data_IF_293955955583
#
_entry.id   IF_293955955583
#
_cell.length_a   1.000
_cell.length_b   1.000
_cell.length_c   1.000
_cell.angle_alpha   90.00
_cell.angle_beta   90.00
_cell.angle_gamma   90.00
#
_symmetry.space_group_name_H-M   'P 1'
#
loop_
_entity.id
_entity.type
_entity.pdbx_description
1 polymer ?
#
# COMPACT_ATOMS: atom_id res chain seq x y z
N UNK A 1 -11.40 21.23 -26.69
CA UNK A 1 -10.56 22.13 -25.52
C UNK A 1 -8.92 21.67 -25.28
N UNK A 2 -8.09 22.18 -25.23
CA UNK A 2 -6.19 22.23 -24.81
C UNK A 2 -6.11 22.41 -23.34
N UNK A 3 -5.78 21.95 -22.96
CA UNK A 3 -5.16 21.40 -21.50
C UNK A 3 -3.38 21.65 -21.48
N UNK A 4 -2.94 22.03 -20.35
CA UNK A 4 -1.91 21.89 -20.03
C UNK A 4 -1.57 20.41 -18.95
N UNK A 5 -0.61 19.94 -19.04
CA UNK A 5 -0.43 18.20 -18.29
C UNK A 5 0.00 19.25 -16.97
N UNK A 6 -0.61 19.21 -15.87
CA UNK A 6 0.02 19.53 -14.44
C UNK A 6 1.54 19.15 -14.12
N UNK A 7 1.93 17.91 -14.85
CA UNK A 7 3.16 17.37 -14.51
C UNK A 7 4.68 17.49 -15.68
N UNK A 8 4.03 17.91 -16.75
CA UNK A 8 5.60 17.94 -17.71
C UNK A 8 4.87 20.06 -18.46
N UNK A 9 3.69 19.94 -18.47
CA UNK A 9 3.43 21.69 -18.56
C UNK A 9 2.94 21.16 -20.36
N UNK A 10 3.26 20.14 -21.01
CA UNK A 10 2.72 20.03 -22.75
C UNK A 10 1.70 20.25 -22.64
N UNK A 11 0.97 21.09 -23.92
CA UNK A 11 -0.26 20.96 -24.08
C UNK A 11 -0.63 19.90 -25.02
N UNK A 12 -2.04 19.43 -24.73
CA UNK A 12 -3.01 18.01 -25.00
C UNK A 12 -4.31 18.56 -25.14
N UNK A 13 -4.83 17.77 -25.84
CA UNK A 13 -6.32 17.70 -25.99
C UNK A 13 -6.93 17.51 -24.51
N UNK A 14 -8.11 18.10 -23.85
CA UNK A 14 -8.47 17.68 -22.77
C UNK A 14 -9.09 16.50 -22.00
N UNK A 15 -9.70 15.94 -23.01
CA UNK A 15 -9.83 14.44 -23.40
C UNK A 15 -8.81 13.33 -23.12
N UNK A 16 -7.72 13.98 -24.01
CA UNK A 16 -6.61 13.16 -23.53
C UNK A 16 -5.68 12.91 -22.23
N UNK A 17 -6.09 14.56 -21.57
CA UNK A 17 -5.27 14.81 -20.75
C UNK A 17 -4.91 13.64 -19.12
N UNK A 18 -5.93 13.34 -19.24
CA UNK A 18 -5.94 12.07 -17.70
C UNK A 18 -4.70 10.77 -18.35
N UNK A 19 -5.03 10.49 -19.99
CA UNK A 19 -3.87 9.19 -19.95
C UNK A 19 -2.94 9.80 -20.08
N UNK A 20 -2.50 11.09 -20.72
CA UNK A 20 -1.17 11.83 -20.69
C UNK A 20 -0.19 12.25 -19.37
N UNK A 21 -1.34 12.44 -18.28
CA UNK A 21 -0.64 13.05 -16.61
C UNK A 21 -0.95 11.32 -16.19
N UNK A 22 -1.50 10.40 -16.64
CA UNK A 22 -1.04 9.21 -15.77
C UNK A 22 0.42 8.15 -16.80
N UNK A 23 0.45 8.92 -18.02
CA UNK A 23 1.82 8.52 -18.33
C UNK A 23 2.97 8.83 -17.94
N UNK A 24 2.92 9.81 -17.13
CA UNK A 24 4.27 9.69 -16.46
C UNK A 24 4.32 9.70 -15.34
N UNK A 25 3.85 8.77 -15.13
CA UNK A 25 3.52 7.80 -14.02
C UNK A 25 4.12 6.11 -14.40
N UNK A 26 3.69 6.02 -15.48
CA UNK A 26 4.16 4.23 -16.26
C UNK A 26 5.54 3.89 -16.21
N UNK A 27 6.73 5.27 -15.90
CA UNK A 27 8.21 4.80 -15.81
C UNK A 27 8.67 4.69 -14.77
N UNK A 28 8.00 3.56 -13.91
CA UNK A 28 8.80 3.17 -12.58
C UNK A 28 9.45 2.03 -12.57
N UNK A 29 10.72 2.24 -12.88
CA UNK A 29 11.72 0.58 -12.82
C UNK A 29 11.19 0.06 -11.44
N UNK A 30 10.86 0.86 -10.51
CA UNK A 30 10.82 0.29 -9.11
C UNK A 30 9.87 -0.75 -9.04
N UNK A 31 8.95 -0.03 -9.49
CA UNK A 31 7.35 -0.65 -9.23
C UNK A 31 7.74 -2.26 -10.25
N UNK A 32 7.63 -1.68 -11.57
CA UNK A 32 8.32 -2.94 -12.76
C UNK A 32 8.73 -3.76 -11.66
N UNK A 33 9.84 -3.54 -11.21
CA UNK A 33 10.74 -4.63 -10.61
C UNK A 33 9.87 -5.43 -9.58
N UNK A 34 9.79 -5.20 -8.49
CA UNK A 34 8.52 -5.36 -7.72
C UNK A 34 7.50 -6.23 -8.42
N UNK A 35 6.51 -5.76 -9.12
CA UNK A 35 5.65 -6.58 -9.97
C UNK A 35 6.14 -7.90 -10.28
N UNK A 36 7.31 -7.89 -11.10
CA UNK A 36 7.89 -9.09 -11.53
C UNK A 36 8.38 -10.10 -10.41
N UNK A 37 8.82 -9.14 -9.33
CA UNK A 37 9.40 -10.60 -8.51
C UNK A 37 7.94 -10.92 -8.11
N UNK A 38 7.12 -9.77 -7.60
CA UNK A 38 5.98 -10.33 -7.11
C UNK A 38 5.54 -11.85 -7.72
N UNK A 39 5.32 -11.66 -9.06
CA UNK A 39 4.93 -12.55 -10.31
C UNK A 39 6.19 -14.06 -10.45
N UNK A 40 7.49 -13.73 -10.58
CA UNK A 40 8.14 -14.78 -10.28
C UNK A 40 7.92 -15.90 -8.78
N UNK A 41 7.55 -14.95 -7.26
CA UNK A 41 7.38 -15.82 -6.65
C UNK A 41 5.72 -16.54 -6.36
N UNK A 42 4.90 -16.03 -7.04
CA UNK A 42 3.25 -16.76 -7.18
C UNK A 42 3.67 -17.56 -8.02
N UNK A 43 4.16 -17.84 -8.79
CA UNK A 43 4.79 -18.87 -9.64
C UNK A 43 5.64 -19.88 -8.91
N UNK A 44 6.47 -20.01 -7.98
CA UNK A 44 7.11 -20.78 -7.86
C UNK A 44 6.26 -21.42 -6.75
N UNK A 45 4.96 -20.67 -6.06
CA UNK A 45 4.25 -21.45 -4.81
C UNK A 45 3.15 -22.24 -5.62
N UNK A 46 2.72 -22.34 -6.91
CA UNK A 46 2.24 -22.57 -7.94
C UNK A 46 2.95 -23.89 -8.03
N UNK A 47 3.91 -24.40 -8.11
CA UNK A 47 4.75 -25.62 -8.99
C UNK A 47 5.13 -26.13 -7.93
N UNK A 48 5.39 -26.38 -6.49
CA UNK A 48 5.14 -27.37 -5.36
C UNK A 48 4.30 -27.81 -5.08
N UNK A 49 3.36 -27.27 -5.72
CA UNK A 49 1.54 -28.54 -5.27
C UNK A 49 0.96 -29.81 -6.00
N UNK A 50 2.38 -29.87 -7.03
CA UNK A 50 1.77 -30.88 -7.95
C UNK A 50 3.06 -32.70 -7.88
N UNK A 51 3.80 -32.19 -6.65
CA UNK A 51 4.63 -33.27 -6.33
C UNK A 51 4.12 -33.59 -4.50
N UNK A 52 3.65 -33.64 -4.34
CA UNK A 52 2.96 -34.78 -3.22
C UNK A 52 1.92 -35.40 -2.85
N UNK A 53 1.79 -36.98 -3.49
CA UNK A 53 1.21 -37.63 -3.38
C UNK A 53 1.16 -38.10 -1.43
N UNK A 54 -0.24 -38.74 -1.02
CA UNK A 54 -0.12 -38.89 0.41
C UNK A 54 0.80 -40.45 0.69
N UNK A 55 1.93 -40.20 0.98
CA UNK A 55 2.77 -41.14 1.73
C UNK A 55 2.36 -41.11 3.20
N UNK A 56 1.42 -42.40 3.49
CA UNK A 56 1.17 -42.83 4.46
C UNK A 56 2.38 -43.02 5.66
N UNK A 57 3.09 -42.23 6.88
CA UNK A 57 3.44 -42.21 7.34
C UNK A 57 3.42 -42.30 8.81
N UNK A 58 2.99 -43.48 9.25
CA UNK A 58 2.92 -43.92 10.74
C UNK A 58 4.22 -44.18 11.17
N UNK A 59 4.73 -43.95 12.06
CA UNK A 59 5.84 -43.55 13.07
C UNK A 59 5.88 -43.31 14.43
N UNK A 60 5.80 -44.39 15.24
CA UNK A 60 5.72 -43.78 16.95
C UNK A 60 6.73 -43.65 17.12
N UNK A 61 6.61 -42.74 18.18
CA UNK A 61 7.77 -41.96 19.26
C UNK A 61 8.66 -42.89 19.83
N UNK A 62 10.01 -43.19 19.98
CA UNK A 62 11.37 -43.13 20.85
C UNK A 62 12.47 -42.40 20.87
N UNK A 63 13.19 -42.02 22.29
CA UNK A 63 13.97 -41.15 22.40
C UNK A 63 14.95 -42.47 22.12
N UNK A 64 16.36 -41.93 22.17
CA UNK A 64 17.57 -42.50 22.92
C UNK A 64 18.55 -41.54 21.78
N UNK A 65 19.84 -41.35 22.33
CA UNK A 65 20.95 -40.40 22.64
C UNK A 65 21.84 -40.60 22.31
N UNK A 66 22.82 -39.87 22.24
CA UNK A 66 24.55 -40.01 22.08
C UNK A 66 25.34 -40.43 20.61
N UNK A 67 25.92 -38.71 20.55
CA UNK A 67 27.36 -38.78 19.97
C UNK A 67 28.20 -39.65 18.86
N UNK A 68 28.75 -38.35 18.58
CA UNK A 68 30.64 -38.33 17.98
C UNK A 68 30.70 -38.67 16.47
N UNK A 69 30.46 -38.10 15.56
CA UNK A 69 32.39 -38.25 14.67
C UNK A 69 32.44 -38.61 13.26
N UNK A 70 31.53 -37.65 12.37
CA UNK A 70 32.65 -38.05 11.09
C UNK A 70 32.42 -37.10 10.28
N UNK A 71 33.58 -36.37 10.07
CA UNK A 71 34.12 -35.52 8.93
C UNK A 71 33.99 -35.71 7.21
N UNK A 72 33.18 -35.65 6.19
CA UNK A 72 33.41 -35.86 4.61
C UNK A 72 32.97 -34.47 3.91
N UNK A 73 33.86 -33.84 3.49
CA UNK A 73 33.43 -32.88 2.64
C UNK A 73 33.21 -33.00 1.44
N UNK A 74 31.76 -32.67 0.79
CA UNK A 74 31.43 -32.89 -0.19
C UNK A 74 30.87 -31.53 -0.60
N UNK A 75 31.21 -30.98 -2.00
CA UNK A 75 30.97 -29.68 -2.65
C UNK A 75 28.96 -29.80 -2.71
N UNK A 76 28.71 -28.73 -2.73
CA UNK A 76 27.51 -28.59 -3.40
C UNK A 76 26.11 -28.47 -2.88
N UNK A 77 25.81 -27.72 -1.40
CA UNK A 77 24.44 -27.35 -0.85
C UNK A 77 23.56 -26.22 -1.80
N UNK A 78 22.78 -26.36 -2.61
CA UNK A 78 22.41 -25.97 -3.33
C UNK A 78 20.78 -25.15 -2.39
N UNK A 79 21.18 -23.70 -2.63
CA UNK A 79 20.03 -22.81 -2.37
C UNK A 79 18.48 -22.75 -1.93
N UNK A 80 18.46 -24.42 -1.53
CA UNK A 80 17.01 -24.93 -1.68
C UNK A 80 16.42 -24.25 -0.33
N UNK A 81 17.31 -24.47 1.09
CA UNK A 81 16.52 -24.92 2.45
C UNK A 81 15.94 -23.40 2.83
N UNK A 82 16.35 -21.99 1.88
CA UNK A 82 15.54 -20.49 2.47
C UNK A 82 14.05 -20.77 1.99
N UNK A 83 13.57 -21.31 0.73
CA UNK A 83 12.28 -21.14 0.52
C UNK A 83 11.57 -21.79 1.18
N UNK A 84 11.99 -23.33 1.67
CA UNK A 84 11.17 -24.60 2.43
C UNK A 84 10.12 -23.78 3.24
N UNK A 85 11.70 -22.89 4.15
CA UNK A 85 11.09 -21.98 5.76
C UNK A 85 10.34 -20.94 5.64
N UNK A 86 10.37 -20.01 4.44
CA UNK A 86 9.80 -19.10 4.32
C UNK A 86 7.96 -19.55 4.06
N UNK A 87 8.14 -20.46 3.19
CA UNK A 87 6.91 -21.34 2.54
C UNK A 87 5.93 -21.67 4.23
N UNK A 88 6.58 -21.94 4.72
CA UNK A 88 6.17 -22.81 6.43
C UNK A 88 5.74 -21.55 6.95
N UNK A 89 7.28 -20.49 7.18
CA UNK A 89 6.16 -19.39 7.95
C UNK A 89 5.02 -18.52 7.35
N UNK A 90 4.45 -18.56 6.56
CA UNK A 90 3.56 -18.14 5.69
C UNK A 90 2.61 -18.70 5.70
N UNK A 91 2.64 -20.48 5.67
CA UNK A 91 1.16 -20.98 6.00
C UNK A 91 0.86 -20.91 6.98
N UNK A 92 1.89 -20.79 8.33
CA UNK A 92 1.84 -20.71 9.96
C UNK A 92 0.78 -19.11 9.78
N UNK A 93 1.08 -18.62 9.29
CA UNK A 93 1.28 -16.73 9.56
C UNK A 93 -0.14 -16.44 8.70
N UNK A 94 -0.63 -17.49 7.91
CA UNK A 94 -2.11 -17.74 7.34
C UNK A 94 -3.05 -18.19 7.99
N UNK A 95 -2.61 -19.11 9.02
CA UNK A 95 -3.44 -19.60 10.05
C UNK A 95 -3.46 -19.14 11.38
N UNK A 96 -2.50 -18.08 11.68
CA UNK A 96 -2.56 -17.66 12.73
C UNK A 96 -3.08 -16.34 13.01
N UNK A 97 -3.00 -15.43 11.66
CA UNK A 97 -3.60 -14.44 11.91
C UNK A 97 -5.07 -14.00 12.49
N UNK A 98 -5.33 -12.87 12.92
CA UNK A 98 -6.47 -12.63 13.12
C UNK A 98 -7.32 -11.13 13.18
N UNK A 99 -8.79 -11.39 12.45
CA UNK A 99 -9.06 -10.54 12.02
C UNK A 99 -9.13 -9.13 13.14
N UNK A 100 -8.73 -7.83 12.23
CA UNK A 100 -8.67 -7.39 13.03
C UNK A 100 -9.93 -6.18 13.45
N UNK A 101 -10.32 -5.52 15.05
CA UNK A 101 -11.30 -4.96 15.40
C UNK A 101 -11.41 -4.08 14.16
N UNK A 102 -13.04 -3.65 13.86
CA UNK A 102 -13.79 -2.63 13.24
C UNK A 102 -14.36 -2.03 14.22
N UNK A 103 -14.72 -0.98 14.45
CA UNK A 103 -15.92 -0.20 15.09
C UNK A 103 -16.96 -0.05 14.12
N UNK A 104 -17.90 -0.45 14.75
CA UNK A 104 -19.32 -0.46 13.59
C UNK A 104 -19.84 0.80 13.77
N UNK A 105 -20.05 1.47 12.63
CA UNK A 105 -20.80 2.64 12.51
C UNK A 105 -22.16 1.98 12.10
N UNK A 106 -23.05 2.55 12.79
CA UNK A 106 -24.71 2.36 12.20
C UNK A 106 -24.76 2.91 10.65
N UNK A 107 -25.07 2.25 9.98
CA UNK A 107 -25.17 2.98 8.58
C UNK A 107 -24.00 2.79 7.46
N UNK A 108 -23.26 2.58 7.77
CA UNK A 108 -21.77 2.75 7.73
C UNK A 108 -21.26 3.90 7.48
N UNK A 109 -19.73 4.21 7.59
CA UNK A 109 -19.30 5.51 7.60
C UNK A 109 -19.13 6.29 6.28
N UNK A 110 -19.10 5.42 5.62
CA UNK A 110 -19.12 6.13 3.42
C UNK A 110 -20.16 6.77 3.07
N UNK A 111 -21.50 5.98 3.49
CA UNK A 111 -23.04 6.01 3.73
C UNK A 111 -23.32 7.12 3.62
N UNK A 112 -23.23 7.87 5.50
CA UNK A 112 -23.65 8.64 6.07
C UNK A 112 -22.56 9.93 5.65
N UNK A 113 -20.85 9.74 5.39
CA UNK A 113 -20.83 11.14 4.60
C UNK A 113 -21.07 11.46 3.02
N UNK A 114 -21.50 10.14 2.63
CA UNK A 114 -22.05 10.38 1.23
C UNK A 114 -23.67 11.31 1.25
N UNK A 115 -24.69 11.09 2.39
CA UNK A 115 -25.79 11.12 3.02
C UNK A 115 -25.34 12.99 3.59
N UNK A 116 -24.40 13.65 4.22
CA UNK A 116 -23.82 14.77 4.72
C UNK A 116 -23.45 15.55 3.35
N UNK A 117 -22.35 14.75 2.52
CA UNK A 117 -22.29 15.82 1.22
C UNK A 117 -23.16 16.28 0.35
N UNK A 118 -24.51 15.57 0.21
CA UNK A 118 -25.68 15.29 -0.48
C UNK A 118 -26.77 16.76 -0.30
N UNK A 119 -26.25 16.58 1.26
CA UNK A 119 -27.37 17.30 2.27
C UNK A 119 -26.34 18.88 1.92
N UNK A 120 -25.52 18.77 1.59
CA UNK A 120 -24.82 20.43 1.89
C UNK A 120 -25.44 21.01 0.25
N UNK A 121 -25.79 22.35 0.47
CA UNK A 121 -26.59 23.24 -0.34
C UNK A 121 -25.10 23.81 -1.14
N UNK A 122 -25.12 23.83 -2.17
CA UNK A 122 -23.77 24.54 -3.06
C UNK A 122 -24.13 24.24 -5.02
N UNK A 123 -22.75 24.35 -5.38
CA UNK A 123 -22.68 23.81 -6.58
C UNK A 123 -21.05 23.10 -6.93
N UNK A 124 -20.73 22.47 -5.71
CA UNK A 124 -19.29 21.84 -5.59
C UNK A 124 -19.59 20.25 -6.26
N UNK A 125 -18.83 19.87 -6.69
CA UNK A 125 -18.34 18.66 -7.26
C UNK A 125 -17.94 17.59 -5.75
N UNK A 126 -18.06 16.72 -5.63
CA UNK A 126 -17.83 16.11 -4.01
C UNK A 126 -17.45 14.83 -5.12
N UNK A 127 -15.92 14.04 -4.70
CA UNK A 127 -15.70 12.46 -5.04
C UNK A 127 -15.45 12.16 -3.59
N UNK A 128 -16.36 11.26 -3.45
CA UNK A 128 -15.30 9.65 -2.28
C UNK A 128 -15.08 8.62 -2.69
N UNK A 129 -14.05 7.64 -1.94
CA UNK A 129 -14.22 6.67 -2.29
C UNK A 129 -15.24 6.03 -2.17
N UNK A 130 -15.22 4.50 -2.18
CA UNK A 130 -16.06 3.26 -2.25
C UNK A 130 -15.72 2.75 -1.06
N UNK A 131 -16.13 1.51 -0.44
CA UNK A 131 -16.54 0.75 0.59
C UNK A 131 -14.81 1.37 1.30
N UNK A 132 -15.21 1.79 2.71
CA UNK A 132 -13.51 1.93 3.63
C UNK A 132 -14.41 1.45 5.08
N UNK A 133 -13.60 0.80 5.33
CA UNK A 133 -14.03 0.22 7.23
C UNK A 133 -13.12 1.18 8.19
N UNK A 134 -13.49 1.82 9.02
CA UNK A 134 -13.10 3.10 9.65
C UNK A 134 -11.93 1.82 11.38
N UNK A 135 -10.53 1.75 10.60
CA UNK A 135 -9.85 0.97 11.70
C UNK A 135 -9.22 2.45 12.77
N UNK A 136 -9.69 2.60 13.87
CA UNK A 136 -8.92 3.50 14.97
C UNK A 136 -7.89 2.59 15.99
N UNK A 137 -7.19 3.90 15.95
CA UNK A 137 -5.59 3.37 17.29
C UNK A 137 -6.23 2.76 18.62
N UNK A 138 -6.19 2.12 18.87
CA UNK A 138 -6.80 1.16 20.73
C UNK A 138 -5.54 2.10 21.65
N UNK A 139 -6.06 2.82 22.37
CA UNK A 139 -4.91 3.38 23.96
C UNK A 139 -4.03 2.55 24.20
N UNK A 140 -4.63 1.35 24.13
CA UNK A 140 -3.69 -0.17 24.73
C UNK A 140 -2.65 -0.64 23.72
N UNK A 141 -3.07 -0.50 22.60
CA UNK A 141 -2.24 -1.22 21.58
C UNK A 141 -1.55 -0.63 20.84
N UNK A 142 -1.69 0.49 20.35
CA UNK A 142 -1.35 1.04 19.04
C UNK A 142 -1.24 2.86 19.22
N UNK A 143 -1.85 3.76 20.21
CA UNK A 143 -1.88 4.94 20.44
C UNK A 143 -0.78 5.73 20.23
N UNK A 144 -0.12 6.68 19.67
CA UNK A 144 0.83 7.51 19.57
C UNK A 144 2.04 6.19 18.31
N UNK A 145 1.19 5.63 17.89
CA UNK A 145 2.18 4.92 16.49
C UNK A 145 1.83 3.99 15.74
N UNK A 146 0.59 3.78 15.98
CA UNK A 146 -0.06 2.87 15.08
C UNK A 146 -0.90 3.60 14.08
N UNK A 147 -0.70 4.49 13.21
CA UNK A 147 -1.52 5.54 12.18
C UNK A 147 -1.13 4.72 11.55
N UNK A 148 -0.23 4.58 10.50
CA UNK A 148 0.58 3.94 9.39
C UNK A 148 -0.15 2.77 9.17
N UNK A 149 -0.12 1.54 10.55
CA UNK A 149 -0.46 0.67 10.36
C UNK A 149 -2.43 0.35 10.20
N UNK A 150 -3.31 1.55 11.32
CA UNK A 150 -4.36 1.92 10.67
C UNK A 150 -4.87 1.89 9.23
N UNK A 151 -4.03 3.10 8.58
CA UNK A 151 -3.74 3.30 7.46
C UNK A 151 -3.95 2.42 6.50
N UNK A 152 -3.34 0.86 6.35
CA UNK A 152 -3.05 0.17 6.04
C UNK A 152 -4.03 -0.95 5.83
N UNK A 153 -4.54 -0.62 7.38
CA UNK A 153 -6.09 -1.66 7.61
C UNK A 153 -6.89 -0.90 6.95
N UNK A 154 -6.79 0.50 6.72
CA UNK A 154 -8.38 1.26 5.88
C UNK A 154 -8.51 0.83 4.87
N UNK A 155 -7.06 1.28 3.74
CA UNK A 155 -6.79 0.54 2.69
C UNK A 155 -6.99 -0.82 1.97
N UNK A 156 -6.99 -1.93 2.48
CA UNK A 156 -6.76 -3.18 2.47
C UNK A 156 -8.44 -3.39 2.65
N UNK A 157 -9.68 -2.87 3.13
CA UNK A 157 -10.74 -2.92 3.79
C UNK A 157 -11.51 -2.50 2.08
N UNK A 158 -11.09 -1.64 1.54
CA UNK A 158 -11.61 -1.15 0.25
C UNK A 158 -11.28 -2.06 -0.67
N UNK A 159 -9.52 -2.64 -0.65
CA UNK A 159 -9.40 -3.69 -1.39
C UNK A 159 -9.87 -4.96 -1.61
N UNK A 160 -10.11 -5.09 -0.28
CA UNK A 160 -10.81 -6.76 -0.28
C UNK A 160 -12.08 -6.69 -0.68
N UNK A 161 -12.83 -5.78 -0.44
CA UNK A 161 -14.34 -5.48 -0.58
C UNK A 161 -14.59 -5.77 -2.09
N UNK A 162 -13.79 -4.40 -2.82
CA UNK A 162 -14.33 -4.23 -4.21
C UNK A 162 -13.29 -4.86 -5.27
N UNK A 163 -12.19 -5.25 -4.93
CA UNK A 163 -11.28 -5.99 -6.17
C UNK A 163 -11.05 -7.31 -5.94
N UNK A 164 -11.61 -8.38 -6.35
CA UNK A 164 -11.46 -9.44 -6.39
C UNK A 164 -10.51 -10.34 -6.52
N UNK A 165 -9.41 -9.38 -7.37
CA UNK A 165 -8.05 -10.21 -7.56
C UNK A 165 -7.33 -9.59 -6.42
N UNK A 166 -7.50 -9.00 -5.90
CA UNK A 166 -6.82 -8.44 -4.32
C UNK A 166 -6.95 -9.18 -3.16
N UNK A 167 -8.35 -9.35 -3.33
CA UNK A 167 -9.23 -10.46 -2.15
C UNK A 167 -8.62 -11.58 -2.31
N UNK A 168 -7.85 -12.40 -3.46
CA UNK A 168 -7.60 -13.67 -3.72
C UNK A 168 -6.25 -13.89 -3.30
N UNK A 169 -5.66 -12.67 -3.04
CA UNK A 169 -4.07 -12.56 -2.75
C UNK A 169 -3.31 -11.79 -1.43
N UNK A 170 -4.44 -11.00 -1.03
CA UNK A 170 -3.80 -10.16 -0.02
C UNK A 170 -4.30 -11.02 1.46
N UNK A 171 -2.99 -10.96 2.45
CA UNK A 171 -2.65 -12.01 3.45
C UNK A 171 -3.25 -13.12 3.27
N UNK A 172 -2.74 -13.88 1.90
CA UNK A 172 -2.50 -15.09 2.04
C UNK A 172 -4.31 -15.81 1.90
N UNK A 173 -5.24 -14.62 0.86
CA UNK A 173 -6.25 -15.27 0.86
C UNK A 173 -7.52 -15.18 1.99
N UNK A 174 -6.88 -14.53 3.33
CA UNK A 174 -7.69 -14.62 4.41
C UNK A 174 -8.93 -14.52 4.27
N UNK A 175 -9.56 -13.36 3.23
CA UNK A 175 -10.96 -12.40 3.26
C UNK A 175 -10.84 -11.59 4.34
N UNK A 176 -10.38 -11.22 5.17
CA UNK A 176 -10.46 -10.16 6.11
C UNK A 176 -9.25 -9.28 6.38
N UNK A 177 -9.05 -8.46 7.20
CA UNK A 177 -7.94 -7.41 7.62
C UNK A 177 -7.58 -7.85 8.57
N UNK A 178 -6.11 -8.04 8.87
CA UNK A 178 -5.40 -8.88 9.66
C UNK A 178 -5.11 -7.73 11.15
N UNK A 179 -4.96 -7.98 12.41
CA UNK A 179 -4.45 -6.92 13.41
C UNK A 179 -2.89 -6.79 12.71
N UNK A 180 -2.77 -5.46 13.89
CA UNK A 180 -1.04 -4.90 13.91
C UNK A 180 0.06 -5.98 13.88
N UNK A 181 0.33 -6.96 15.03
CA UNK A 181 0.92 -7.82 14.96
C UNK A 181 1.22 -8.75 13.43
N UNK A 182 0.22 -9.10 12.69
CA UNK A 182 -0.16 -9.76 11.51
C UNK A 182 0.58 -8.69 10.46
N UNK A 183 0.37 -7.66 9.93
CA UNK A 183 0.66 -7.01 9.18
C UNK A 183 2.31 -6.55 9.72
N UNK A 184 2.75 -6.91 11.04
CA UNK A 184 4.39 -6.04 10.97
C UNK A 184 4.71 -7.68 10.37
N UNK A 185 4.42 -8.72 10.36
CA UNK A 185 4.83 -9.99 9.57
C UNK A 185 4.96 -10.31 8.40
N UNK A 186 3.63 -9.71 7.99
CA UNK A 186 3.70 -9.56 6.38
C UNK A 186 4.41 -8.98 6.00
N UNK A 187 5.02 -7.65 6.66
CA UNK A 187 5.86 -6.50 6.16
C UNK A 187 7.48 -7.27 6.31
N UNK A 188 7.51 -7.71 7.01
CA UNK A 188 9.03 -8.68 7.32
C UNK A 188 8.93 -9.88 6.64
N UNK A 189 8.02 -10.65 6.18
CA UNK A 189 8.09 -11.57 4.70
C UNK A 189 8.02 -10.47 3.49
N UNK A 190 7.86 -9.24 3.69
CA UNK A 190 7.90 -8.78 2.13
C UNK A 190 10.13 -8.68 2.13
N UNK A 191 9.91 -8.29 2.80
CA UNK A 191 11.61 -7.87 3.06
C UNK A 191 12.11 -9.35 2.91
N UNK A 192 11.89 -10.16 3.30
CA UNK A 192 13.12 -11.49 3.00
C UNK A 192 12.73 -12.38 1.56
N UNK A 193 11.11 -11.50 0.84
CA UNK A 193 11.47 -11.51 -0.58
C UNK A 193 11.73 -10.55 -1.29
N UNK A 194 12.72 -9.88 -0.67
CA UNK A 194 13.34 -8.86 -1.11
C UNK A 194 13.03 -7.35 -1.79
N UNK A 195 11.47 -7.15 -1.02
CA UNK A 195 11.12 -5.82 -1.14
C UNK A 195 11.63 -5.08 -0.41
N UNK A 196 11.75 -3.68 -1.34
CA UNK A 196 12.59 -2.19 -0.30
C UNK A 196 13.82 -2.85 0.94
N UNK A 197 14.79 -3.42 -0.11
CA UNK A 197 15.56 -3.95 1.20
C UNK A 197 16.26 -2.37 1.97
N UNK A 198 16.16 -1.10 1.33
CA UNK A 198 16.85 0.33 1.75
C UNK A 198 15.82 0.54 3.00
N UNK A 199 14.62 0.46 2.79
CA UNK A 199 13.15 0.41 4.16
C UNK A 199 13.90 -0.58 5.27
N UNK A 200 13.97 -2.17 4.54
CA UNK A 200 14.01 -2.92 5.12
C UNK A 200 15.90 -3.08 6.32
N UNK A 201 16.80 -2.53 5.50
CA UNK A 201 17.82 -1.99 6.47
C UNK A 201 17.65 -1.09 7.20
N UNK A 202 16.51 0.08 7.31
CA UNK A 202 16.23 0.94 8.26
C UNK A 202 15.97 0.51 9.36
N UNK A 203 14.90 -0.38 9.51
CA UNK A 203 14.09 -0.93 10.19
C UNK A 203 14.74 -2.27 10.88
N UNK A 204 16.30 -2.34 10.51
CA UNK A 204 17.34 -3.80 10.79
C UNK A 204 16.52 -4.97 10.22
N UNK A 205 15.49 -4.91 9.76
CA UNK A 205 15.24 -6.37 9.32
C UNK A 205 13.91 -6.57 10.44
N UNK A 206 13.22 -5.86 11.08
CA UNK A 206 12.46 -6.35 12.64
C UNK A 206 11.45 -5.39 12.50
N UNK A 207 10.62 -5.15 12.61
CA UNK A 207 8.98 -4.36 13.27
C UNK A 207 8.47 -5.13 14.15
N UNK A 208 8.30 -6.66 13.77
CA UNK A 208 7.22 -7.52 14.81
C UNK A 208 7.59 -7.55 16.20
N UNK A 209 6.48 -6.96 16.99
CA UNK A 209 6.64 -6.67 18.87
C UNK A 209 6.98 -5.62 18.80
N UNK A 210 7.29 -4.86 17.87
CA UNK A 210 7.80 -3.39 18.26
C UNK A 210 7.13 -2.14 17.95
N UNK A 211 6.81 -1.24 18.35
CA UNK A 211 6.18 0.12 18.41
C UNK A 211 7.01 1.06 17.53
N UNK A 212 7.09 0.39 15.99
CA UNK A 212 7.64 0.99 14.85
C UNK A 212 6.80 2.26 14.32
N UNK A 213 6.90 3.27 14.07
CA UNK A 213 6.39 4.26 13.34
C UNK A 213 6.44 3.59 11.36
N UNK A 214 5.86 3.98 10.62
CA UNK A 214 5.80 3.45 9.18
C UNK A 214 5.20 4.04 8.79
N UNK A 215 5.62 4.38 7.70
CA UNK A 215 5.34 5.37 6.12
C UNK A 215 4.59 4.74 5.03
N UNK A 216 4.78 5.79 3.98
CA UNK A 216 3.75 5.44 2.44
C UNK A 216 4.73 4.54 2.16
N UNK A 217 6.12 4.16 2.28
CA UNK A 217 7.12 3.08 1.70
C UNK A 217 6.65 1.76 2.06
N UNK A 218 6.94 1.72 3.50
CA UNK A 218 6.12 0.38 4.19
C UNK A 218 4.79 -0.07 3.67
N UNK A 219 4.03 0.79 3.59
CA UNK A 219 2.75 0.83 2.97
C UNK A 219 3.16 0.08 1.72
N UNK A 220 3.28 1.04 0.46
CA UNK A 220 3.69 0.33 -0.55
C UNK A 220 4.23 -1.11 -0.65
N UNK A 221 5.65 -1.17 0.02
CA UNK A 221 5.84 -2.12 0.34
C UNK A 221 5.45 -3.64 0.28
N UNK A 222 4.49 -3.23 1.56
CA UNK A 222 3.35 -4.68 1.47
C UNK A 222 2.71 -5.08 0.72
N UNK A 223 2.06 -3.65 -0.24
CA UNK A 223 0.98 -4.08 -1.43
C UNK A 223 1.70 -4.80 -2.03
N UNK A 224 2.77 -4.09 -2.89
CA UNK A 224 3.78 -4.91 -3.84
C UNK A 224 4.05 -5.83 -3.72
N UNK A 225 4.35 -6.93 -2.48
CA UNK A 225 4.16 -8.37 -1.87
C UNK A 225 3.64 -9.19 -2.72
N UNK A 226 2.34 -8.45 -2.30
CA UNK A 226 1.17 -9.20 -2.78
C UNK A 226 0.73 -9.30 -4.63
N UNK A 227 1.54 -8.26 -4.88
CA UNK A 227 1.31 -8.27 -6.67
C UNK A 227 0.27 -7.13 -7.03
N UNK A 228 0.23 -6.50 -5.86
CA UNK A 228 -0.83 -4.99 -6.12
C UNK A 228 -0.22 -3.91 -6.76
N UNK A 229 -0.19 -3.67 -8.16
CA UNK A 229 0.22 -2.05 -8.02
C UNK A 229 0.02 -0.93 -6.75
N UNK A 230 1.21 -0.37 -6.25
CA UNK A 230 1.07 0.79 -5.32
C UNK A 230 2.13 1.21 -5.98
N UNK A 231 2.13 2.88 -6.20
CA UNK A 231 2.37 3.93 -5.84
C UNK A 231 2.75 5.20 -5.11
N UNK A 232 4.03 5.22 -5.19
CA UNK A 232 4.21 6.61 -3.59
C UNK A 232 4.53 7.88 -4.73
N UNK A 233 3.82 8.58 -4.65
CA UNK A 233 3.90 10.03 -5.25
C UNK A 233 4.35 10.94 -4.03
N UNK A 234 5.98 11.54 -4.04
CA UNK A 234 6.05 12.67 -3.53
C UNK A 234 5.88 14.18 -3.47
N UNK A 235 5.32 14.57 -3.09
CA UNK A 235 4.77 16.02 -2.88
C UNK A 235 5.78 16.80 -2.43
N UNK A 236 6.71 17.55 -3.16
CA UNK A 236 8.05 18.79 -2.20
C UNK A 236 7.23 20.17 -3.01
N UNK A 237 7.37 20.54 -1.82
CA UNK A 237 6.82 22.11 -2.31
C UNK A 237 7.80 23.07 -2.51
N UNK A 238 9.24 23.01 -3.31
CA UNK A 238 10.22 23.01 -3.60
C UNK A 238 9.36 23.58 -5.04
N UNK A 239 8.53 24.71 -5.29
CA UNK A 239 8.29 25.60 -6.53
C UNK A 239 9.75 25.97 -7.14
N UNK A 240 9.87 25.33 -8.10
CA UNK A 240 11.12 25.79 -8.89
C UNK A 240 12.44 27.02 -8.02
N UNK A 241 13.43 26.18 -7.45
CA UNK A 241 14.54 26.74 -7.27
C UNK A 241 15.49 27.24 -8.49
N UNK A 242 14.52 27.53 -9.65
CA UNK A 242 15.62 27.96 -10.77
C UNK A 242 14.96 29.34 -11.17
N UNK A 243 16.04 30.36 -10.86
CA UNK A 243 15.99 31.69 -10.76
C UNK A 243 15.56 32.36 -9.93
N UNK A 244 16.73 33.06 -8.70
CA UNK A 244 16.95 34.12 -8.35
C UNK A 244 16.92 35.06 -8.74
N UNK A 245 15.60 35.87 -9.30
CA UNK A 245 15.48 36.78 -9.57
C UNK A 245 15.32 37.81 -8.09
N UNK A 246 16.80 38.83 -7.97
CA UNK A 246 16.67 39.56 -6.51
C UNK A 246 15.91 40.80 -7.19
N UNK A 247 14.72 40.86 -6.37
CA UNK A 247 13.69 42.58 -6.92
C UNK A 247 12.54 41.78 -5.54
N UNK A 248 12.59 42.29 -4.17
CA UNK A 248 11.15 43.11 -4.26
C UNK A 248 10.04 42.64 -3.91
N UNK A 249 9.10 42.26 -2.80
CA UNK A 249 7.65 42.43 -2.32
C UNK A 249 7.40 41.05 -2.31
N UNK A 250 6.86 40.39 -1.13
CA UNK A 250 5.88 39.51 -0.60
C UNK A 250 4.81 40.00 -0.67
N UNK A 251 4.42 39.04 -2.08
CA UNK A 251 3.06 38.89 -2.25
C UNK A 251 3.32 37.24 -1.84
N UNK A 252 1.96 36.73 -0.77
CA UNK A 252 1.76 35.86 -0.95
C UNK A 252 1.32 34.66 -1.86
N UNK A 253 2.35 33.53 -2.32
CA UNK A 253 2.51 32.71 -3.54
C UNK A 253 0.60 32.12 -2.85
N UNK A 254 0.02 32.30 -3.64
CA UNK A 254 -1.30 31.78 -3.50
C UNK A 254 -1.25 30.23 -4.20
N UNK A 255 -0.74 29.00 -2.93
CA UNK A 255 -0.11 27.94 -3.38
C UNK A 255 -1.69 26.73 -4.35
N UNK A 256 -1.28 27.15 -5.55
CA UNK A 256 -2.18 26.28 -5.83
C UNK A 256 -2.13 25.16 -6.43
N UNK A 257 -3.00 24.26 -6.06
CA UNK A 257 -3.05 22.67 -5.87
C UNK A 257 -3.07 22.44 -7.32
N UNK A 258 -2.92 20.76 -7.84
CA UNK A 258 -2.82 20.95 -9.16
C UNK A 258 -4.44 20.24 -9.32
N UNK A 259 -4.88 20.38 -8.83
CA UNK A 259 -6.46 20.15 -8.89
C UNK A 259 -7.08 21.63 -9.15
N UNK A 260 -6.65 22.79 -8.27
CA UNK A 260 -7.28 23.99 -8.15
C UNK A 260 -7.59 24.08 -9.48
N UNK A 261 -7.51 24.25 -10.93
CA UNK A 261 -7.83 24.69 -12.20
C UNK A 261 -9.24 23.82 -12.61
N UNK A 262 -9.93 22.95 -11.97
CA UNK A 262 -11.11 22.01 -12.14
C UNK A 262 -12.18 22.49 -11.36
N UNK A 263 -11.84 23.43 -10.07
CA UNK A 263 -13.18 23.52 -9.30
C UNK A 263 -13.57 24.56 -10.07
N UNK A 264 -14.66 24.47 -10.83
CA UNK A 264 -15.25 25.66 -11.71
C UNK A 264 -15.49 26.52 -10.60
N UNK A 265 -15.28 27.63 -10.77
CA UNK A 265 -15.84 28.89 -10.03
C UNK A 265 -17.00 29.19 -10.95
N UNK A 266 -18.69 28.96 -10.28
CA UNK A 266 -19.16 29.95 -11.19
C UNK A 266 -19.17 30.81 -10.04
N UNK A 267 -18.93 32.37 -10.71
CA UNK A 267 -19.19 33.40 -10.46
C UNK A 267 -20.28 33.91 -10.97
N UNK A 268 -21.91 34.54 -10.19
CA UNK A 268 -22.56 35.12 -10.92
C UNK A 268 -22.30 36.32 -11.17
N UNK A 269 -22.98 36.37 -12.98
CA UNK A 269 -22.12 37.87 -14.06
C UNK A 269 -22.52 39.23 -12.62
N UNK A 270 -21.59 39.90 -13.10
CA UNK A 270 -21.59 41.58 -12.25
C UNK A 270 -22.68 42.05 -13.04
N UNK A 271 -23.81 42.23 -11.90
CA UNK A 271 -24.58 43.68 -12.13
C UNK A 271 -23.73 44.83 -12.89
N UNK A 272 -24.18 45.07 -13.96
CA UNK A 272 -23.47 46.54 -14.22
C UNK A 272 -24.49 47.60 -14.00
N UNK A 273 -24.71 48.37 -13.24
CA UNK A 273 -25.34 49.40 -12.12
C UNK A 273 -24.63 49.85 -10.98
N UNK A 274 -24.11 50.89 -10.70
CA UNK A 274 -23.94 52.32 -11.09
C UNK A 274 -22.97 53.51 -11.46
N UNK A 275 -22.50 53.98 -12.08
CA UNK A 275 -21.68 55.26 -11.36
C UNK A 275 -22.34 56.05 -12.62
N UNK A 276 -22.50 57.63 -11.99
CA UNK A 276 -23.01 59.04 -12.36
C UNK A 276 -23.14 59.15 -14.40
#
# INVERSE_FOLDING_TARGET
MISSCPICNIQVLTVELEQHANSHFEDDDQLQRDMELAHQMALAESNTDIMNGPEHCTGSFTSDSNAQGASSSHNGYSHHYGGEVLDEQISCLVRAQIPSKVQEVQGGIMSLLMSCLESEGGSSTSMISGYIDHHQSLSSEDKGWGCGWRNIQMMSSLLLKQRPEAREVLFGGSGFVPDIPSLQRWLEIAWDKNFDTIGSNHFHNKVYGAKKWIGTTECATLFRSFGLRSRIVDFDSTESSGLQNKNGKHAASQVRGPMDKFVIKNNPPKSSSELC
#
